data_IF_795062244783
#
_entry.id   IF_795062244783
#
_cell.length_a   1.000
_cell.length_b   1.000
_cell.length_c   1.000
_cell.angle_alpha   90.00
_cell.angle_beta   90.00
_cell.angle_gamma   90.00
#
_symmetry.space_group_name_H-M   'P 1'
#
loop_
_entity.id
_entity.type
_entity.pdbx_description
1 polymer ?
#
# COMPACT_ATOMS: atom_id res chain seq x y z
N UNK A 1 20.43 3.75 -7.50
CA UNK A 1 20.45 3.58 -6.23
C UNK A 1 18.87 2.59 -5.98
N UNK A 2 18.77 2.01 -4.72
CA UNK A 2 17.60 1.36 -4.81
C UNK A 2 16.31 2.43 -4.48
N UNK A 3 14.93 1.83 -4.98
CA UNK A 3 13.65 3.16 -5.03
C UNK A 3 13.52 2.62 -3.34
N UNK A 4 12.32 3.60 -3.37
CA UNK A 4 11.62 3.79 -1.80
C UNK A 4 10.84 2.99 -2.05
N UNK A 5 10.24 2.50 -0.39
CA UNK A 5 8.47 1.51 -0.29
C UNK A 5 8.23 2.97 0.56
N UNK A 6 6.75 3.20 0.34
CA UNK A 6 6.06 4.38 0.40
C UNK A 6 4.64 3.50 1.20
N UNK A 7 4.34 3.59 2.34
CA UNK A 7 3.16 3.12 2.93
C UNK A 7 2.46 4.20 2.63
N UNK A 8 0.89 4.28 2.17
CA UNK A 8 0.29 5.42 2.02
C UNK A 8 -1.25 5.14 2.71
N UNK A 9 -1.61 5.83 3.18
CA UNK A 9 -2.69 5.76 3.70
C UNK A 9 -3.54 6.44 2.38
N UNK A 10 -4.55 6.09 2.40
CA UNK A 10 -6.26 7.01 1.14
C UNK A 10 -6.85 7.63 2.11
N UNK A 11 -7.35 7.17 3.05
CA UNK A 11 -8.37 7.55 4.47
C UNK A 11 -8.93 6.63 3.79
N UNK A 12 -10.74 6.97 4.72
CA UNK A 12 -11.69 6.04 4.83
C UNK A 12 -12.33 5.55 4.20
N UNK A 13 -12.59 6.19 2.49
CA UNK A 13 -13.50 5.80 1.46
C UNK A 13 -13.57 7.10 0.80
N UNK A 14 -13.88 8.49 1.64
CA UNK A 14 -14.22 9.50 0.14
C UNK A 14 -12.93 9.61 -0.22
N UNK A 15 -12.59 9.99 -1.31
CA UNK A 15 -11.63 10.55 -2.24
C UNK A 15 -11.05 11.66 -1.90
N UNK A 16 -11.57 12.82 -0.85
CA UNK A 16 -11.75 13.90 -0.92
C UNK A 16 -10.94 14.05 0.38
N UNK A 17 -11.01 12.68 1.35
CA UNK A 17 -10.34 12.96 2.88
C UNK A 17 -8.82 12.33 2.48
N UNK A 18 -8.11 11.87 1.35
CA UNK A 18 -6.58 11.97 0.94
C UNK A 18 -5.93 12.97 1.70
N UNK A 19 -4.96 12.74 2.33
CA UNK A 19 -3.92 14.05 1.97
C UNK A 19 -3.14 14.19 1.50
N UNK A 20 -2.94 15.71 1.01
CA UNK A 20 -2.08 16.24 0.09
C UNK A 20 -0.56 15.25 -0.17
N UNK A 21 -0.20 15.41 0.74
CA UNK A 21 1.16 14.54 1.10
C UNK A 21 1.24 13.42 0.39
N UNK A 22 -0.66 12.29 0.39
CA UNK A 22 -0.71 11.41 -0.15
C UNK A 22 -0.37 11.04 -1.34
N UNK A 23 -1.34 12.45 -2.07
CA UNK A 23 -1.49 13.05 -3.15
C UNK A 23 -0.19 13.18 -4.32
N UNK A 24 0.78 13.86 -3.48
CA UNK A 24 1.92 14.68 -4.30
C UNK A 24 2.74 12.97 -4.96
N UNK A 25 2.89 11.94 -3.54
CA UNK A 25 3.43 11.20 -3.90
C UNK A 25 2.52 9.85 -4.47
N UNK A 26 1.72 9.86 -4.90
CA UNK A 26 0.77 8.99 -5.81
C UNK A 26 1.18 9.35 -7.08
N UNK A 27 1.45 10.92 -7.32
CA UNK A 27 1.60 11.52 -8.47
C UNK A 27 2.93 11.85 -9.29
N UNK A 28 4.10 10.74 -8.37
CA UNK A 28 5.51 10.53 -8.68
C UNK A 28 5.71 9.15 -8.38
N UNK A 29 5.23 8.15 -8.08
CA UNK A 29 5.70 6.57 -8.02
C UNK A 29 4.96 6.01 -8.94
N UNK A 30 6.03 5.75 -9.98
CA UNK A 30 6.48 5.20 -11.21
C UNK A 30 5.17 3.99 -11.03
N UNK A 31 5.10 2.81 -9.25
CA UNK A 31 4.73 1.88 -9.32
C UNK A 31 3.66 2.07 -7.66
N UNK A 32 2.50 1.52 -7.61
CA UNK A 32 1.15 1.25 -6.87
C UNK A 32 1.34 -0.05 -6.63
N UNK A 33 1.57 -0.75 -5.38
CA UNK A 33 1.11 -2.21 -4.90
C UNK A 33 -0.45 -1.87 -4.25
N UNK A 34 -0.80 -3.02 -4.22
CA UNK A 34 -2.12 -3.29 -3.84
C UNK A 34 -2.62 -4.47 -3.89
N UNK A 35 -2.78 -4.74 -2.35
CA UNK A 35 -3.52 -5.82 -1.66
C UNK A 35 -4.93 -5.89 -2.23
N UNK A 36 -5.00 -7.49 -2.27
CA UNK A 36 -6.40 -7.69 -3.11
C UNK A 36 -6.57 -9.43 -2.58
N UNK A 37 -7.53 -9.80 -2.21
CA UNK A 37 -8.02 -10.97 -1.63
C UNK A 37 -7.71 -12.33 -2.74
N UNK A 38 -8.23 -11.51 -4.09
CA UNK A 38 -8.29 -12.83 -5.30
C UNK A 38 -8.21 -11.63 -6.44
N UNK A 39 -7.26 -12.38 -7.50
CA UNK A 39 -6.83 -12.18 -8.61
C UNK A 39 -8.57 -11.53 -9.43
N UNK A 40 -8.24 -10.53 -9.73
CA UNK A 40 -9.12 -9.41 -10.47
C UNK A 40 -10.36 -8.97 -9.59
N UNK A 41 -10.47 -9.36 -8.11
CA UNK A 41 -11.14 -8.56 -7.27
C UNK A 41 -10.86 -7.11 -7.30
N UNK A 42 -11.77 -6.21 -7.19
CA UNK A 42 -11.38 -4.35 -6.75
C UNK A 42 -10.99 -4.27 -5.72
N UNK A 43 -9.42 -3.99 -5.42
CA UNK A 43 -9.19 -3.04 -4.14
C UNK A 43 -9.95 -1.50 -3.65
N UNK A 44 -10.60 -1.75 -2.69
CA UNK A 44 -11.01 -0.21 -2.16
C UNK A 44 -10.23 0.85 -2.01
N UNK A 45 -8.91 0.24 -1.73
CA UNK A 45 -7.73 1.48 -1.43
C UNK A 45 -7.28 1.96 -2.90
N UNK A 46 -7.13 1.31 -4.08
CA UNK A 46 -6.69 1.28 -5.10
C UNK A 46 -7.97 2.28 -5.75
N UNK A 47 -9.50 2.41 -5.27
CA UNK A 47 -11.03 2.98 -6.18
C UNK A 47 -10.73 4.23 -5.84
N UNK A 48 -10.32 4.77 -4.73
CA UNK A 48 -10.10 5.63 -3.77
C UNK A 48 -8.52 6.79 -4.93
N UNK A 49 -7.73 5.89 -4.78
CA UNK A 49 -6.42 6.51 -4.92
C UNK A 49 -6.38 6.62 -6.54
N UNK A 50 -6.54 5.65 -7.28
CA UNK A 50 -6.94 5.66 -8.74
C UNK A 50 -6.82 7.23 -9.74
N UNK A 51 -7.47 8.28 -8.97
CA UNK A 51 -8.26 9.58 -9.48
C UNK A 51 -6.93 10.52 -9.47
N UNK A 52 -5.89 10.45 -8.45
CA UNK A 52 -4.80 10.54 -7.81
C UNK A 52 -3.45 10.23 -8.68
N UNK A 53 -3.40 8.95 -8.79
CA UNK A 53 -2.17 8.39 -9.88
C UNK A 53 -1.84 9.05 -11.21
N UNK A 54 -0.69 9.34 -11.28
CA UNK A 54 -0.52 10.02 -12.55
C UNK A 54 -0.41 8.86 -14.12
N UNK A 55 -0.42 8.90 -15.31
CA UNK A 55 -1.00 8.61 -16.18
C UNK A 55 0.54 7.35 -16.04
N UNK A 56 0.01 6.64 -16.68
CA UNK A 56 1.57 5.55 -16.99
C UNK A 56 1.77 4.65 -15.56
N UNK A 57 1.17 5.23 -14.53
CA UNK A 57 1.47 4.48 -12.81
C UNK A 57 1.16 2.99 -13.54
N UNK A 58 2.10 1.95 -12.98
CA UNK A 58 2.06 0.82 -13.36
C UNK A 58 1.50 0.15 -11.87
N UNK A 59 0.36 -0.81 -11.90
CA UNK A 59 -0.45 -1.53 -10.85
C UNK A 59 0.43 -2.62 -10.46
N UNK A 60 0.88 -2.98 -9.19
CA UNK A 60 1.49 -4.14 -8.80
C UNK A 60 -0.14 -5.08 -7.70
N UNK A 61 -0.75 -6.02 -8.52
CA UNK A 61 -1.82 -6.53 -8.01
C UNK A 61 -1.11 -7.84 -7.07
N UNK A 62 -0.74 -7.49 -5.20
CA UNK A 62 -0.27 -8.46 -4.25
C UNK A 62 -1.53 -9.51 -4.22
N UNK A 63 -1.54 -10.72 -4.25
CA UNK A 63 -2.82 -11.64 -4.03
C UNK A 63 -2.50 -11.83 -2.43
N UNK A 64 -3.30 -11.89 -1.70
CA UNK A 64 -3.52 -12.13 -0.40
C UNK A 64 -4.32 -13.06 -0.14
N UNK A 65 -4.36 -14.40 -0.01
CA UNK A 65 -5.39 -15.18 0.41
C UNK A 65 -5.78 -14.86 1.76
N UNK A 66 -7.53 -15.16 1.76
CA UNK A 66 -8.09 -14.89 2.66
C UNK A 66 -7.88 -16.40 3.75
N UNK A 67 -7.19 -16.34 4.18
CA UNK A 67 -7.21 -17.93 4.99
C UNK A 67 -6.75 -17.77 6.51
N UNK A 68 -6.99 -18.59 7.37
CA UNK A 68 -6.81 -18.74 8.96
C UNK A 68 -4.88 -19.55 8.75
N UNK A 69 -4.71 -20.22 7.82
CA UNK A 69 -3.76 -20.51 7.15
C UNK A 69 -2.52 -19.83 7.42
N UNK A 70 -1.70 -19.44 9.09
CA UNK A 70 -0.27 -18.76 8.85
C UNK A 70 0.70 -18.99 8.09
N UNK A 71 0.64 -20.35 7.37
CA UNK A 71 2.07 -20.55 6.30
C UNK A 71 1.73 -19.79 5.51
N UNK A 72 0.58 -20.38 5.32
CA UNK A 72 -0.19 -20.06 3.53
C UNK A 72 0.02 -18.20 3.64
N UNK A 73 -0.27 -17.48 4.56
CA UNK A 73 0.06 -15.99 4.68
C UNK A 73 1.24 -15.83 4.83
N UNK A 74 2.36 -16.32 5.47
CA UNK A 74 3.34 -16.30 5.57
C UNK A 74 4.02 -16.26 4.31
N UNK A 75 4.10 -17.13 3.07
CA UNK A 75 4.72 -17.59 2.15
C UNK A 75 3.91 -16.68 0.84
N UNK A 76 2.42 -16.30 1.04
CA UNK A 76 1.87 -15.22 0.30
C UNK A 76 2.75 -13.44 0.68
N UNK A 77 3.16 -13.55 1.48
CA UNK A 77 3.49 -11.93 2.12
C UNK A 77 5.28 -12.23 1.39
N UNK A 78 6.05 -13.27 1.58
CA UNK A 78 7.33 -13.19 1.16
C UNK A 78 7.17 -12.68 -0.40
N UNK A 79 6.31 -13.52 -0.66
CA UNK A 79 6.19 -13.58 -2.61
C UNK A 79 5.49 -11.73 -2.58
N UNK A 80 4.61 -11.47 -2.50
CA UNK A 80 4.77 -9.66 -2.56
C UNK A 80 5.73 -9.19 -1.99
N UNK A 81 6.43 -9.28 -1.46
CA UNK A 81 8.10 -8.79 -0.45
C UNK A 81 9.04 -8.82 -2.01
N UNK A 82 9.08 -9.97 -2.31
CA UNK A 82 9.60 -10.30 -3.89
C UNK A 82 9.31 -9.62 -4.64
N UNK A 83 8.33 -9.53 -4.87
CA UNK A 83 7.49 -8.86 -6.38
C UNK A 83 7.69 -7.18 -5.95
N UNK A 84 7.57 -6.49 -5.24
CA UNK A 84 7.90 -5.46 -4.95
C UNK A 84 9.25 -4.78 -4.53
N UNK A 85 10.29 -5.75 -4.10
CA UNK A 85 11.88 -5.85 -4.44
C UNK A 85 12.54 -6.09 -5.72
N UNK A 86 11.33 -6.48 -6.57
CA UNK A 86 11.66 -7.04 -8.00
C UNK A 86 11.99 -5.09 -8.67
N UNK A 87 10.98 -4.19 -8.21
CA UNK A 87 11.12 -3.08 -8.76
C UNK A 87 11.87 -2.01 -8.32
N UNK A 88 11.78 -1.64 -6.50
CA UNK A 88 12.88 -1.34 -5.55
C UNK A 88 14.17 -1.54 -6.11
N UNK A 89 14.56 -2.99 -6.64
CA UNK A 89 15.96 -2.86 -7.43
C UNK A 89 16.20 -2.50 -8.19
N UNK A 90 15.55 -2.06 -9.17
CA UNK A 90 15.54 -0.99 -10.50
C UNK A 90 15.16 0.50 -10.27
N UNK A 91 15.60 1.23 -9.14
CA UNK A 91 15.42 2.39 -8.73
C UNK A 91 14.09 2.71 -8.61
N UNK A 92 13.03 1.68 -8.89
CA UNK A 92 11.14 2.24 -9.73
C UNK A 92 11.05 2.43 -7.12
N UNK A 93 10.04 3.53 -6.82
CA UNK A 93 9.84 3.75 -6.01
C UNK A 93 8.29 2.88 -6.27
N UNK A 94 7.93 2.35 -4.79
CA UNK A 94 7.02 1.99 -4.77
C UNK A 94 5.69 1.79 -3.59
N UNK A 95 4.80 2.64 -4.17
CA UNK A 95 3.75 3.28 -3.03
C UNK A 95 2.26 1.95 -2.58
N UNK A 96 2.51 1.74 -1.46
CA UNK A 96 2.05 0.57 -1.43
C UNK A 96 0.68 0.75 -0.44
N UNK A 97 -1.04 0.71 -0.95
CA UNK A 97 -2.06 1.68 -0.89
C UNK A 97 -2.57 0.69 0.28
N UNK A 98 -2.82 1.71 1.15
CA UNK A 98 -4.32 0.65 3.00
C UNK A 98 -5.09 1.86 2.92
N UNK A 99 -6.25 1.12 3.05
CA UNK A 99 -7.05 2.06 3.71
C UNK A 99 -7.04 2.89 5.34
N UNK A 100 -7.62 3.69 5.25
CA UNK A 100 -6.91 4.34 6.58
C UNK A 100 -5.55 4.79 6.46
N UNK A 101 -4.84 4.29 7.70
CA UNK A 101 -3.68 4.70 8.46
C UNK A 101 -2.54 3.11 8.11
N UNK A 102 -1.13 3.29 7.43
CA UNK A 102 -0.48 2.42 7.07
C UNK A 102 -0.11 1.69 8.80
N UNK A 103 -0.50 2.53 9.39
CA UNK A 103 0.28 2.05 11.02
C UNK A 103 -0.85 1.53 11.65
N UNK A 104 -2.24 1.76 11.72
CA UNK A 104 -3.23 0.97 12.73
C UNK A 104 -4.08 -0.39 11.55
N UNK A 105 -3.95 -1.59 12.52
CA UNK A 105 -4.27 -2.49 11.70
C UNK A 105 -4.36 -2.66 10.87
N UNK A 106 -3.56 -2.37 9.55
CA UNK A 106 -2.93 -2.59 7.91
C UNK A 106 -1.43 -3.94 8.04
N UNK A 107 -2.13 -4.27 7.04
CA UNK A 107 -1.80 -4.98 6.22
C UNK A 107 0.12 -4.88 5.56
N UNK A 108 0.59 -3.52 5.54
CA UNK A 108 1.53 -2.95 4.91
C UNK A 108 2.70 -3.34 6.17
N UNK A 109 2.79 -3.33 7.07
CA UNK A 109 3.53 -3.90 8.33
C UNK A 109 4.47 -5.59 7.72
N UNK A 110 3.36 -6.84 7.42
CA UNK A 110 4.05 -7.86 7.25
C UNK A 110 4.77 -7.11 5.75
N UNK A 111 4.39 -6.74 4.71
CA UNK A 111 5.52 -6.41 3.28
C UNK A 111 6.40 -6.10 4.32
N UNK A 112 6.24 -4.60 5.10
CA UNK A 112 7.48 -3.91 5.64
C UNK A 112 8.59 -5.04 6.33
N UNK A 113 8.34 -5.76 6.81
CA UNK A 113 9.13 -7.50 7.81
C UNK A 113 9.70 -8.04 6.20
N UNK A 114 8.87 -8.45 5.32
CA UNK A 114 9.25 -8.83 4.12
C UNK A 114 10.29 -8.58 3.36
N UNK A 115 9.99 -7.35 2.93
CA UNK A 115 11.02 -6.56 2.52
C UNK A 115 12.23 -5.90 3.33
N UNK A 116 12.29 -6.04 4.60
CA UNK A 116 13.92 -5.40 5.12
C UNK A 116 14.37 -6.45 5.77
N UNK A 117 13.78 -7.89 5.95
CA UNK A 117 14.16 -8.67 6.08
C UNK A 117 15.68 -9.52 4.81
N UNK A 118 14.69 -8.94 3.35
CA UNK A 118 15.95 -9.46 2.44
C UNK A 118 17.02 -7.97 2.11
N UNK A 119 16.43 -7.13 2.36
CA UNK A 119 16.98 -5.36 2.15
C UNK A 119 17.39 -4.51 3.66
N UNK A 120 17.71 -5.08 4.17
CA UNK A 120 17.92 -4.11 5.67
C UNK A 120 18.51 -2.06 5.46
N UNK A 121 18.84 -1.95 4.57
CA UNK A 121 18.93 -0.55 3.93
C UNK A 121 18.25 -0.07 3.34
N UNK A 122 16.94 -0.82 3.35
CA UNK A 122 15.71 -0.38 2.34
C UNK A 122 15.16 0.99 2.54
N UNK A 123 15.34 2.17 2.03
CA UNK A 123 14.42 3.11 2.75
C UNK A 123 12.83 3.31 2.21
N UNK A 124 12.03 3.09 3.46
CA UNK A 124 11.07 3.03 4.04
C UNK A 124 9.93 4.34 4.55
N UNK A 125 9.08 4.83 3.72
CA UNK A 125 8.47 5.80 4.81
C UNK A 125 7.19 5.66 4.51
N UNK A 126 6.74 6.21 5.52
CA UNK A 126 4.60 6.41 5.73
C UNK A 126 4.29 7.91 5.70
N UNK A 127 3.40 7.50 4.66
CA UNK A 127 2.26 8.51 4.68
C UNK A 127 1.07 8.59 5.63
N UNK A 128 0.59 9.27 6.57
CA UNK A 128 -0.49 8.57 7.51
C UNK A 128 -1.66 9.21 6.48
N UNK A 129 -2.82 8.59 7.21
CA UNK A 129 -4.37 9.16 6.20
C UNK A 129 -5.23 8.57 7.68
N UNK A 130 -6.45 9.30 6.87
CA UNK A 130 -7.72 9.54 8.50
C UNK A 130 -7.89 8.14 8.69
N UNK A 131 -7.88 7.61 9.74
CA UNK A 131 -8.82 7.02 10.02
C UNK A 131 -10.45 6.23 9.97
N UNK A 132 -10.81 5.29 10.00
CA UNK A 132 -12.30 4.99 9.77
C UNK A 132 -13.25 5.41 10.86
N UNK A 133 -12.92 5.32 12.28
CA UNK A 133 -13.25 5.75 13.24
C UNK A 133 -13.44 7.12 13.29
N UNK A 134 -12.41 8.13 13.29
CA UNK A 134 -12.62 9.32 13.09
C UNK A 134 -13.47 9.64 12.02
N UNK A 135 -13.29 9.05 10.85
CA UNK A 135 -14.33 9.71 9.83
C UNK A 135 -15.85 9.69 10.11
N UNK A 136 -15.87 8.43 11.04
CA UNK A 136 -17.40 7.41 11.55
C UNK A 136 -18.08 8.45 12.58
N UNK A 137 -17.21 8.93 13.01
CA UNK A 137 -17.39 10.10 14.60
C UNK A 137 -17.82 11.27 14.15
N UNK A 138 -16.85 11.94 12.92
CA UNK A 138 -17.38 12.96 12.18
C UNK A 138 -19.01 13.17 11.38
N UNK A 139 -19.09 12.43 11.19
CA UNK A 139 -20.11 12.35 10.45
C UNK A 139 -21.90 12.02 11.65
N UNK A 140 -21.41 11.78 12.57
CA UNK A 140 -22.43 11.61 13.84
C UNK A 140 -22.67 13.10 14.39
N UNK A 141 -21.99 13.85 14.43
CA UNK A 141 -22.02 15.71 14.72
C UNK A 141 -23.25 16.32 13.92
#
# INVERSE_FOLDING_TARGET
MAGKLWGIGVGPGDAELITVKAVHVLQKVPVVAVPKARPGQASIAYQIARRYLAPGTRVAELVMPMTEDREALEQAWEQAAREVLAFLRQDLDVAFLTLGDPSLYSTFGYLVKGVTAREPSLAVEVVPGIMSFAAAAARLL
#
